data_IF_240581687449
#
_entry.id   IF_240581687449
#
_cell.length_a   1.000
_cell.length_b   1.000
_cell.length_c   1.000
_cell.angle_alpha   90.00
_cell.angle_beta   90.00
_cell.angle_gamma   90.00
#
_symmetry.space_group_name_H-M   'P 1'
#
loop_
_entity.id
_entity.type
_entity.pdbx_description
1 polymer ?
#
# COMPACT_ATOMS: atom_id res chain seq x y z
N UNK A 1 0.21 -16.70 10.65
CA UNK A 1 0.69 -15.15 11.33
C UNK A 1 -0.60 -14.17 10.92
N UNK A 2 -1.48 -13.54 11.63
CA UNK A 2 -2.28 -12.50 11.65
C UNK A 2 -1.92 -11.30 11.05
N UNK A 3 -2.63 -11.29 9.92
CA UNK A 3 -2.74 -9.95 9.01
C UNK A 3 -3.57 -8.52 8.92
N UNK A 4 -3.47 -7.73 8.86
CA UNK A 4 -3.95 -6.41 8.88
C UNK A 4 -3.89 -5.80 7.76
N UNK A 5 -4.74 -5.20 7.32
CA UNK A 5 -4.50 -3.97 6.14
C UNK A 5 -5.51 -2.87 6.05
N UNK A 6 -4.77 -1.92 5.76
CA UNK A 6 -5.16 -0.55 5.75
C UNK A 6 -5.12 0.63 4.50
N UNK A 7 -5.71 0.90 4.41
CA UNK A 7 -4.80 2.22 2.92
C UNK A 7 -6.41 2.96 2.52
N UNK A 8 -6.91 3.24 1.15
CA UNK A 8 -7.54 3.66 0.07
C UNK A 8 -8.48 3.03 -0.38
N UNK A 9 -8.46 2.96 -1.88
CA UNK A 9 -9.00 2.22 -3.20
C UNK A 9 -8.58 1.40 -3.28
N UNK A 10 -7.27 1.32 -3.09
CA UNK A 10 -6.17 0.38 -3.24
C UNK A 10 -6.45 -0.89 -2.34
N UNK A 11 -6.99 -0.86 -0.98
CA UNK A 11 -7.49 -2.31 -0.16
C UNK A 11 -9.08 -1.86 -0.07
N UNK A 12 -9.93 -1.26 -0.38
CA UNK A 12 -10.99 -1.02 -0.36
C UNK A 12 -12.28 -2.55 -0.62
N UNK A 13 -11.81 -3.65 -1.06
CA UNK A 13 -12.09 -4.70 -1.20
C UNK A 13 -10.92 -6.07 -1.25
N UNK A 14 -12.08 -7.24 -0.49
CA UNK A 14 -10.83 -7.63 0.19
C UNK A 14 -10.93 -9.04 -0.82
N UNK A 15 -12.37 -9.31 -1.83
CA UNK A 15 -12.38 -10.52 -2.31
C UNK A 15 -11.93 -10.27 -3.81
N UNK A 16 -11.45 -11.36 -4.78
CA UNK A 16 -11.08 -11.47 -5.75
C UNK A 16 -9.83 -10.29 -6.23
N UNK A 17 -9.02 -10.17 -5.38
CA UNK A 17 -8.30 -8.96 -5.35
C UNK A 17 -6.73 -9.48 -5.15
N UNK A 18 -5.20 -8.99 -5.14
CA UNK A 18 -4.45 -9.33 -4.98
C UNK A 18 -4.25 -9.35 -3.64
N UNK A 19 -4.74 -8.88 -2.55
CA UNK A 19 -5.00 -8.76 -0.97
C UNK A 19 -5.64 -10.44 -0.46
N UNK A 20 -6.29 -10.78 -1.51
CA UNK A 20 -7.03 -12.06 -0.86
C UNK A 20 -5.78 -13.31 -1.49
N UNK A 21 -5.53 -13.05 -2.63
CA UNK A 21 -3.89 -13.93 -3.16
C UNK A 21 -2.95 -14.01 -2.52
N UNK A 22 -2.77 -12.92 -2.10
CA UNK A 22 -1.84 -12.46 -0.89
C UNK A 22 -2.06 -13.49 0.48
N UNK A 23 -2.96 -13.45 1.23
CA UNK A 23 -3.47 -13.83 2.03
C UNK A 23 -3.62 -15.19 2.16
N UNK A 24 -4.03 -16.06 0.76
CA UNK A 24 -4.23 -17.40 1.08
C UNK A 24 -2.70 -18.10 0.51
N UNK A 25 -1.88 -17.32 -0.63
CA UNK A 25 -1.08 -18.25 -0.65
C UNK A 25 0.20 -18.14 0.31
N UNK A 26 0.43 -17.38 1.05
CA UNK A 26 0.59 -17.37 2.21
C UNK A 26 0.17 -17.31 3.47
N UNK A 27 -0.79 -18.19 3.52
CA UNK A 27 -1.43 -18.85 4.97
C UNK A 27 -1.61 -17.89 6.08
N UNK A 28 -1.82 -16.36 5.84
CA UNK A 28 -2.32 -15.31 6.50
C UNK A 28 -3.69 -15.69 7.06
N UNK A 29 -3.95 -15.28 8.52
CA UNK A 29 -5.56 -15.01 9.12
C UNK A 29 -6.09 -13.56 9.08
N UNK A 30 -6.47 -13.18 7.79
CA UNK A 30 -6.76 -11.93 7.93
C UNK A 30 -7.75 -11.42 8.99
N UNK A 31 -7.22 -10.50 9.82
CA UNK A 31 -8.34 -10.27 11.24
C UNK A 31 -9.55 -9.02 10.39
N UNK A 32 -8.48 -8.11 9.84
CA UNK A 32 -9.68 -6.87 9.40
C UNK A 32 -8.68 -6.14 8.29
N UNK A 33 -9.59 -5.54 7.42
CA UNK A 33 -9.30 -4.68 6.11
C UNK A 33 -10.23 -3.28 6.14
N UNK A 34 -9.24 -2.11 6.29
CA UNK A 34 -9.72 -0.79 6.35
C UNK A 34 -9.20 -0.32 5.64
N UNK A 35 -9.65 -0.64 4.11
CA UNK A 35 -9.77 -0.16 2.80
C UNK A 35 -10.82 0.65 2.53
N UNK A 36 -10.73 2.18 2.32
CA UNK A 36 -11.99 3.04 1.74
C UNK A 36 -11.07 3.90 0.57
N UNK A 37 -12.61 3.63 -0.39
CA UNK A 37 -12.41 4.75 -1.28
C UNK A 37 -11.94 6.06 -1.25
N UNK A 38 -11.05 6.95 -2.04
CA UNK A 38 -10.76 8.27 -1.37
C UNK A 38 -10.12 8.45 -0.49
N UNK A 39 -9.54 7.77 0.81
CA UNK A 39 -9.03 8.38 1.90
C UNK A 39 -8.20 8.98 2.06
N UNK A 40 -7.55 10.08 2.58
CA UNK A 40 -6.61 10.51 3.06
C UNK A 40 -5.72 9.76 4.19
N UNK A 41 -4.66 10.11 3.80
CA UNK A 41 -2.82 9.88 4.55
C UNK A 41 -3.59 9.90 6.35
N UNK A 42 -4.07 10.78 6.95
CA UNK A 42 -5.16 11.05 8.22
C UNK A 42 -6.13 10.11 8.44
N UNK A 43 -6.95 9.24 7.79
CA UNK A 43 -7.97 8.55 7.84
C UNK A 43 -7.03 6.84 8.09
N UNK A 44 -5.66 6.92 6.94
CA UNK A 44 -5.18 5.76 7.05
C UNK A 44 -4.66 5.39 8.06
N UNK A 45 -4.00 6.70 8.52
CA UNK A 45 -3.09 6.71 10.40
C UNK A 45 -3.82 6.26 11.08
N UNK A 46 -5.09 6.91 11.60
CA UNK A 46 -6.52 6.71 12.31
C UNK A 46 -6.74 5.35 11.92
N UNK A 47 -7.29 4.67 11.10
CA UNK A 47 -7.03 3.60 10.73
C UNK A 47 -6.06 2.60 11.33
N UNK A 48 -4.98 3.03 10.69
CA UNK A 48 -3.43 1.85 11.39
C UNK A 48 -3.81 2.32 12.85
N UNK A 49 -3.72 3.21 14.01
CA UNK A 49 -3.81 2.78 15.21
C UNK A 49 -4.85 2.32 15.52
N UNK A 50 -5.86 1.77 15.29
CA UNK A 50 -6.92 1.12 15.69
C UNK A 50 -6.53 -0.30 15.07
N UNK A 51 -5.64 -0.66 13.90
CA UNK A 51 -4.88 -1.92 13.58
C UNK A 51 -3.58 -2.12 14.71
N UNK A 52 -3.44 -1.67 15.65
CA UNK A 52 -1.94 -2.07 16.49
C UNK A 52 -2.74 -3.07 17.83
N UNK A 53 -4.44 -2.29 18.31
CA UNK A 53 -4.68 -2.87 19.37
C UNK A 53 -5.06 -4.69 19.15
N UNK A 54 -5.74 -5.04 18.20
CA UNK A 54 -5.21 -6.67 18.18
C UNK A 54 -4.46 -7.28 17.65
N UNK A 55 -3.27 -6.64 17.60
CA UNK A 55 -1.55 -7.41 17.60
C UNK A 55 -1.10 -8.07 16.73
N UNK A 56 -2.02 -7.57 15.10
CA UNK A 56 -1.55 -8.55 14.03
C UNK A 56 0.06 -8.71 14.29
N UNK A 57 0.48 -9.60 13.37
CA UNK A 57 2.03 -9.97 13.38
C UNK A 57 2.02 -9.26 12.07
N UNK A 58 1.48 -8.51 11.04
CA UNK A 58 1.96 -8.23 9.45
C UNK A 58 0.59 -7.26 9.34
N UNK A 59 1.23 -6.19 8.96
CA UNK A 59 0.60 -4.80 8.83
C UNK A 59 0.64 -4.62 6.81
N UNK A 60 -0.72 -4.52 6.30
CA UNK A 60 -0.35 -3.92 4.87
C UNK A 60 -0.50 -2.47 4.90
N UNK A 61 0.47 -0.94 4.97
CA UNK A 61 -0.17 -0.35 4.15
C UNK A 61 0.03 0.18 2.69
N UNK A 62 -1.31 0.38 2.12
CA UNK A 62 -1.58 1.20 0.90
C UNK A 62 -1.46 2.90 1.06
N UNK A 63 0.00 3.56 0.46
CA UNK A 63 -0.26 4.79 1.15
C UNK A 63 -0.90 5.45 0.05
N UNK A 64 -1.25 6.60 0.28
CA UNK A 64 -2.52 7.74 -0.79
C UNK A 64 -1.68 8.76 -1.10
N UNK A 65 -1.77 9.44 -1.99
CA UNK A 65 -1.46 10.96 -2.54
C UNK A 65 -1.64 11.57 -1.01
N UNK A 66 -0.42 12.42 -1.28
CA UNK A 66 -0.67 13.43 -0.32
C UNK A 66 -1.17 14.81 -0.45
N UNK A 67 -1.41 15.09 -1.34
CA UNK A 67 -2.64 15.96 -1.89
C UNK A 67 -3.57 15.76 -1.32
N UNK A 68 -4.36 14.85 -0.85
CA UNK A 68 -5.63 14.33 -0.32
C UNK A 68 -5.95 14.49 0.97
N UNK A 69 -4.97 14.97 2.02
CA UNK A 69 -4.41 15.53 3.18
C UNK A 69 -5.29 16.40 3.31
N UNK A 70 -5.40 17.17 2.14
CA UNK A 70 -6.65 18.38 2.55
C UNK A 70 -7.54 18.79 0.96
N UNK A 71 -8.58 18.45 1.28
CA UNK A 71 -9.40 18.74 0.94
C UNK A 71 -9.31 20.95 0.76
N UNK A 72 -9.34 21.69 -0.56
CA UNK A 72 -9.48 22.40 -1.03
C UNK A 72 -7.79 23.78 -0.76
N UNK A 73 -6.92 23.06 -1.88
CA UNK A 73 -6.03 24.08 -2.09
C UNK A 73 -5.24 24.43 -1.55
N UNK A 74 -5.57 24.83 -0.32
CA UNK A 74 -4.67 25.89 0.77
C UNK A 74 -3.61 25.34 1.84
N UNK A 75 -3.32 24.51 1.43
CA UNK A 75 -2.03 23.42 1.97
C UNK A 75 -1.07 23.67 1.02
N UNK A 76 0.32 24.23 1.34
CA UNK A 76 1.48 24.41 0.49
C UNK A 76 2.01 22.63 0.42
N UNK A 77 2.48 22.36 -0.69
CA UNK A 77 2.77 21.12 -1.13
C UNK A 77 4.16 20.39 -0.37
N UNK A 78 4.77 21.11 0.17
CA UNK A 78 6.16 21.03 0.76
C UNK A 78 5.54 20.43 2.42
N UNK A 79 4.52 21.08 3.12
CA UNK A 79 3.36 21.23 4.14
C UNK A 79 3.10 19.43 4.06
N UNK A 80 2.28 19.34 2.76
CA UNK A 80 1.28 18.44 3.00
C UNK A 80 2.42 16.94 3.11
N UNK A 81 3.32 16.84 1.73
CA UNK A 81 4.57 15.75 1.87
C UNK A 81 5.54 16.00 3.39
N UNK A 82 5.46 16.93 4.10
CA UNK A 82 6.20 16.90 5.48
C UNK A 82 5.53 16.04 6.56
N UNK A 83 3.91 16.55 6.67
CA UNK A 83 2.73 15.61 7.29
C UNK A 83 2.92 14.07 6.78
N UNK A 84 2.46 13.55 5.73
CA UNK A 84 2.53 12.61 5.49
C UNK A 84 3.55 11.25 5.72
N UNK A 85 5.08 12.44 5.47
CA UNK A 85 6.42 11.81 6.06
C UNK A 85 6.55 11.62 7.35
N UNK A 86 5.86 12.47 8.47
CA UNK A 86 5.90 12.26 9.44
C UNK A 86 4.83 11.20 9.96
N UNK A 87 3.61 10.99 9.58
CA UNK A 87 2.65 10.36 9.48
C UNK A 87 3.16 8.74 9.07
N UNK A 88 3.97 8.69 7.83
CA UNK A 88 4.31 7.21 7.49
C UNK A 88 5.54 6.61 8.52
N UNK A 89 6.49 7.76 9.13
CA UNK A 89 7.71 7.78 10.15
C UNK A 89 6.86 7.02 11.41
N UNK A 90 5.68 7.60 12.11
CA UNK A 90 5.45 7.40 13.39
C UNK A 90 4.83 6.09 12.71
N UNK A 91 4.09 5.45 11.85
CA UNK A 91 3.49 4.20 11.56
C UNK A 91 4.77 2.82 11.58
N UNK A 92 6.20 3.58 11.21
CA UNK A 92 7.52 2.70 11.35
C UNK A 92 7.65 2.20 12.77
N UNK A 93 7.59 3.18 13.24
CA UNK A 93 8.31 3.18 14.58
C UNK A 93 7.50 2.45 15.16
N UNK A 94 5.88 2.61 15.19
CA UNK A 94 4.97 1.79 15.63
C UNK A 94 4.76 0.59 15.97
N UNK A 95 5.18 0.19 14.43
CA UNK A 95 5.26 -1.38 13.80
C UNK A 95 6.57 -1.96 14.74
N UNK A 96 8.00 -0.83 14.55
CA UNK A 96 9.04 -1.74 14.68
C UNK A 96 9.33 -2.34 16.15
N UNK A 97 8.92 -1.21 17.14
CA UNK A 97 8.39 -1.38 18.19
C UNK A 97 7.67 -2.84 18.94
N UNK A 98 7.21 -2.84 18.04
CA UNK A 98 6.09 -4.11 18.32
C UNK A 98 6.07 -5.05 18.04
N UNK A 99 7.26 -5.07 17.13
CA UNK A 99 7.41 -6.32 16.41
C UNK A 99 6.63 -6.70 15.47
N UNK A 100 5.67 -6.09 14.48
CA UNK A 100 5.31 -6.08 13.74
C UNK A 100 5.93 -6.00 12.03
N UNK A 101 5.53 -6.95 11.54
CA UNK A 101 6.14 -7.17 9.90
C UNK A 101 5.69 -5.86 9.76
N UNK A 102 6.15 -4.95 8.76
CA UNK A 102 5.02 -3.65 8.10
C UNK A 102 5.45 -3.69 6.43
N UNK A 103 4.73 -3.64 5.78
CA UNK A 103 4.46 -4.01 4.61
C UNK A 103 3.83 -2.42 3.95
N UNK A 104 5.03 -1.74 3.37
CA UNK A 104 4.54 -0.18 2.69
C UNK A 104 4.71 -0.54 1.39
N UNK A 105 2.96 -0.04 0.82
CA UNK A 105 2.78 0.19 -0.74
C UNK A 105 2.33 1.59 -0.98
N UNK A 106 3.20 2.22 -1.71
CA UNK A 106 3.01 3.84 -1.99
C UNK A 106 2.10 3.47 -3.34
N UNK A 107 0.83 4.04 -3.13
CA UNK A 107 0.20 4.03 -4.75
C UNK A 107 0.08 5.07 -5.48
N UNK A 108 1.40 6.60 -5.00
CA UNK A 108 1.23 7.80 -5.64
C UNK A 108 2.57 7.74 -5.42
N UNK A 109 3.02 9.27 -5.43
CA UNK A 109 4.54 9.64 -5.33
C UNK A 109 4.78 9.86 -4.14
N UNK A 110 5.94 8.97 -3.58
CA UNK A 110 6.54 8.54 -2.25
C UNK A 110 8.11 8.87 -2.16
N UNK A 111 8.97 9.57 -3.15
CA UNK A 111 10.14 10.07 -3.27
C UNK A 111 10.26 10.61 -1.75
N UNK A 112 9.48 11.56 -1.33
CA UNK A 112 9.64 12.38 0.27
C UNK A 112 9.43 11.48 1.29
N UNK A 113 9.41 10.15 0.82
CA UNK A 113 8.63 8.95 2.47
C UNK A 113 10.57 8.79 2.72
N UNK A 114 10.92 8.57 3.99
CA UNK A 114 11.93 8.15 4.94
C UNK A 114 11.34 6.52 4.80
N UNK A 115 12.63 5.90 4.36
CA UNK A 115 12.49 4.53 4.45
C UNK A 115 12.94 3.44 5.52
N UNK A 116 12.48 3.55 6.43
CA UNK A 116 13.40 3.21 7.71
C UNK A 116 12.80 1.51 8.30
N UNK A 117 11.85 1.27 8.19
CA UNK A 117 11.47 0.06 8.54
C UNK A 117 10.44 -0.86 7.27
N UNK A 118 10.67 -1.42 6.90
CA UNK A 118 9.41 -2.71 6.85
C UNK A 118 9.79 -3.06 5.16
N UNK A 119 9.13 -4.40 4.87
CA UNK A 119 8.88 -4.48 3.03
C UNK A 119 8.62 -3.31 2.44
N UNK A 120 9.11 -2.14 1.18
CA UNK A 120 8.92 -1.03 0.64
C UNK A 120 8.44 -2.09 -0.47
N UNK A 121 7.31 -2.00 -0.78
CA UNK A 121 6.98 -2.55 -2.80
C UNK A 121 6.95 -1.08 -3.26
N UNK A 122 8.07 -0.94 -4.03
CA UNK A 122 7.22 0.54 -4.89
C UNK A 122 7.80 0.60 -6.50
N UNK A 123 6.56 1.44 -6.79
CA UNK A 123 6.33 1.44 -8.52
C UNK A 123 7.01 3.06 -8.89
N UNK A 124 7.87 3.34 -9.61
CA UNK A 124 7.92 4.54 -9.97
C UNK A 124 6.89 5.67 -9.98
N UNK A 125 6.79 6.48 -9.20
CA UNK A 125 5.00 7.51 -9.21
C UNK A 125 4.29 6.80 -8.76
N UNK A 126 4.65 5.50 -7.55
CA UNK A 126 3.72 4.78 -7.17
C UNK A 126 2.71 3.98 -8.45
N UNK A 127 2.59 2.87 -7.17
CA UNK A 127 1.37 1.96 -7.98
C UNK A 127 0.23 1.98 -8.77
N UNK A 128 -0.13 3.24 -9.08
CA UNK A 128 -1.03 4.06 -9.95
C UNK A 128 -0.56 4.14 -11.45
N UNK A 129 0.59 3.88 -11.51
CA UNK A 129 1.42 3.86 -12.37
C UNK A 129 1.61 2.44 -12.89
N UNK A 130 1.12 1.65 -12.64
CA UNK A 130 1.30 0.10 -13.16
C UNK A 130 0.04 -0.24 -13.83
N UNK A 131 -0.98 0.61 -13.58
CA UNK A 131 -2.38 0.70 -14.56
C UNK A 131 -2.37 1.72 -15.50
N UNK A 132 -1.12 2.30 -15.59
CA UNK A 132 -1.54 3.59 -17.15
C UNK A 132 -0.28 2.77 -17.99
N UNK A 133 -0.01 0.93 -17.91
CA UNK A 133 1.06 0.97 -18.93
C UNK A 133 0.15 0.53 -20.34
N UNK A 134 -0.59 0.47 -20.47
CA UNK A 134 -1.59 0.33 -21.46
C UNK A 134 -1.95 1.20 -22.31
N UNK A 135 -1.86 2.64 -21.87
CA UNK A 135 -2.15 3.90 -22.03
C UNK A 135 -1.77 4.95 -21.23
N UNK A 136 -0.77 5.40 -21.04
CA UNK A 136 -0.45 6.70 -20.47
C UNK A 136 -1.14 7.52 -20.44
N UNK A 137 -2.40 8.24 -21.35
CA UNK A 137 -2.89 9.44 -21.56
C UNK A 137 -4.55 9.10 -20.14
N UNK A 138 -4.65 8.10 -19.97
CA UNK A 138 -5.56 7.56 -19.21
C UNK A 138 -6.09 8.71 -17.85
N UNK A 139 -7.27 9.27 -17.76
CA UNK A 139 -7.98 9.94 -16.48
C UNK A 139 -8.83 8.76 -15.98
N UNK A 140 -8.95 8.94 -14.77
CA UNK A 140 -9.72 7.90 -13.45
C UNK A 140 -11.57 7.95 -13.92
N UNK A 141 -11.71 9.12 -14.85
CA UNK A 141 -13.57 9.20 -15.04
C UNK A 141 -14.11 7.97 -16.44
N UNK A 142 -13.64 7.40 -16.51
CA UNK A 142 -14.48 6.30 -18.07
C UNK A 142 -14.77 4.73 -17.56
N UNK A 143 -15.53 4.30 -18.30
CA UNK A 143 -15.88 3.23 -17.79
C UNK A 143 -14.89 1.72 -18.47
N UNK A 144 -13.98 1.76 -17.44
CA UNK A 144 -12.81 0.96 -18.23
C UNK A 144 -12.72 -0.13 -18.32
N UNK A 145 -12.21 -0.83 -19.83
CA UNK A 145 -12.25 -2.35 -19.71
C UNK A 145 -10.79 -2.74 -19.94
N UNK A 146 -10.12 -1.51 -19.16
CA UNK A 146 -8.72 -2.06 -19.67
C UNK A 146 -7.95 -2.95 -18.54
N UNK A 147 -6.86 -4.24 -18.66
CA UNK A 147 -5.98 -4.48 -18.13
C UNK A 147 -4.97 -3.20 -16.88
N UNK A 148 -5.99 -3.08 -15.27
CA UNK A 148 -5.68 -2.34 -14.71
C UNK A 148 -5.39 -2.56 -12.97
N UNK A 149 -4.95 -2.39 -12.07
CA UNK A 149 -4.65 -2.98 -10.69
C UNK A 149 -6.17 -3.21 -10.41
N UNK A 150 -7.27 -2.83 -10.89
CA UNK A 150 -9.03 -3.31 -10.08
C UNK A 150 -9.59 -4.27 -10.88
N UNK A 151 -8.17 -4.83 -12.23
CA UNK A 151 -9.24 -5.68 -12.98
C UNK A 151 -8.42 -7.29 -12.84
N UNK A 152 -9.36 -8.46 -12.66
CA UNK A 152 -9.07 -9.71 -12.46
C UNK A 152 -7.63 -10.34 -12.54
N UNK A 153 -7.14 -9.76 -13.43
CA UNK A 153 -5.34 -10.25 -14.49
C UNK A 153 -4.68 -9.03 -13.72
N UNK A 154 -4.92 -7.87 -13.77
CA UNK A 154 -4.01 -6.87 -12.53
C UNK A 154 -3.82 -7.29 -11.79
N UNK A 155 -5.14 -7.61 -10.80
CA UNK A 155 -4.41 -8.34 -9.58
C UNK A 155 -3.66 -9.82 -8.99
N UNK A 156 -3.77 -10.04 -10.19
CA UNK A 156 -2.57 -11.30 -10.16
C UNK A 156 -1.76 -10.92 -10.94
N UNK A 157 -1.30 -9.87 -11.53
CA UNK A 157 -0.01 -9.76 -12.16
C UNK A 157 0.84 -9.22 -10.70
N UNK A 158 0.13 -8.59 -10.01
CA UNK A 158 0.56 -7.48 -8.95
C UNK A 158 0.84 -8.64 -7.83
N UNK A 159 -0.09 -9.67 -7.50
CA UNK A 159 0.16 -10.66 -6.43
C UNK A 159 1.32 -11.96 -6.96
N UNK A 160 1.54 -11.87 -7.81
CA UNK A 160 2.43 -13.13 -8.43
C UNK A 160 4.24 -12.14 -8.45
N UNK A 161 3.93 -10.49 -8.55
CA UNK A 161 5.28 -10.34 -8.51
C UNK A 161 5.89 -9.23 -6.78
N UNK A 162 4.63 -10.03 -6.02
CA UNK A 162 4.33 -9.52 -4.61
C UNK A 162 4.99 -10.17 -3.63
N UNK A 163 4.16 -11.45 -3.77
CA UNK A 163 4.26 -12.70 -2.89
C UNK A 163 5.47 -12.80 -2.56
N UNK A 164 6.62 -13.32 -3.28
CA UNK A 164 7.62 -14.10 -3.01
C UNK A 164 8.56 -13.26 -2.19
N UNK A 165 8.46 -11.63 -2.11
CA UNK A 165 9.28 -10.84 -1.82
C UNK A 165 8.13 -10.74 -0.09
N UNK A 166 7.26 -10.46 0.09
CA UNK A 166 6.30 -10.86 1.36
C UNK A 166 6.84 -11.98 2.17
N UNK A 167 6.79 -13.15 1.48
CA UNK A 167 7.34 -14.47 1.72
C UNK A 167 8.59 -13.87 2.91
N UNK A 168 9.61 -13.96 2.04
CA UNK A 168 10.65 -14.10 2.06
C UNK A 168 10.74 -12.79 3.98
N UNK A 169 10.39 -11.69 3.63
CA UNK A 169 10.33 -10.71 4.39
C UNK A 169 9.80 -11.18 5.47
N UNK A 170 8.19 -11.88 5.40
CA UNK A 170 8.11 -12.31 6.88
C UNK A 170 8.62 -12.96 7.75
N UNK A 171 9.62 -14.04 6.59
CA UNK A 171 10.01 -15.40 7.53
C UNK A 171 11.29 -14.63 7.51
N UNK A 172 12.01 -13.46 7.92
CA UNK A 172 13.18 -13.12 8.31
C UNK A 172 13.02 -12.01 9.42
N UNK A 173 14.16 -12.02 10.03
CA UNK A 173 14.56 -11.24 10.96
C UNK A 173 14.68 -9.66 10.56
N UNK A 174 14.60 -9.45 9.19
CA UNK A 174 15.15 -7.98 8.31
C UNK A 174 14.02 -7.67 9.06
N UNK A 175 14.70 -6.07 9.05
CA UNK A 175 13.59 -5.30 9.68
C UNK A 175 13.53 -4.20 8.27
N UNK A 176 14.06 -4.13 7.05
CA UNK A 176 14.32 -3.33 5.37
C UNK A 176 14.17 -3.77 4.68
N UNK A 177 13.19 -3.60 3.73
CA UNK A 177 13.85 -4.92 2.51
C UNK A 177 13.10 -3.45 1.28
N UNK A 178 13.38 -3.30 0.05
CA UNK A 178 13.15 -2.74 -0.85
C UNK A 178 12.67 -3.61 -2.14
N UNK A 179 11.52 -3.56 -2.75
CA UNK A 179 11.43 -4.67 -4.11
C UNK A 179 11.03 -2.84 -4.76
N UNK A 180 11.33 -3.37 -6.16
CA UNK A 180 11.11 -2.56 -7.24
C UNK A 180 9.71 -2.95 -8.03
N UNK A 181 8.66 -2.46 -8.61
CA UNK A 181 7.61 -3.00 -9.55
C UNK A 181 7.56 -2.03 -10.79
N UNK A 182 7.78 -2.87 -11.65
CA UNK A 182 8.26 -1.47 -13.16
C UNK A 182 6.75 -1.57 -13.61
N UNK A 183 6.30 -0.93 -14.57
CA UNK A 183 4.91 -0.92 -15.14
C UNK A 183 4.77 -2.31 -16.34
N UNK A 184 5.95 -2.36 -17.22
CA UNK A 184 6.04 -3.48 -17.94
C UNK A 184 5.66 -4.76 -17.51
N UNK A 185 5.40 -5.15 -15.97
CA UNK A 185 5.08 -6.10 -15.42
C UNK A 185 3.80 -6.56 -16.17
N UNK A 186 2.84 -5.36 -16.12
CA UNK A 186 1.57 -5.40 -17.52
C UNK A 186 1.54 -5.68 -18.54
N UNK A 187 2.99 -5.85 -19.38
CA UNK A 187 2.91 -6.30 -20.88
C UNK A 187 2.80 -7.27 -21.07
#
# INVERSE_FOLDING_TARGET
MRILITGDSFTYSYKNTWIERVCNELNLEMISCYGFRGQSQYKIYDNFIKTLVPQPDVIIVCHTEFTRLYNEGLADIEFAKTIQRLLVKDMQEQCKLRNIKMINIPCFEHDFLDKDYGLWVLAPGGLMICSKADDPTWDYKTNDKRLNHFSPRGHEIIANNIIPHIRNYINTDQQFHIVSLYPEIFS
#
